data_IF_602892340940
#
_entry.id   IF_602892340940
#
_cell.length_a   1.000
_cell.length_b   1.000
_cell.length_c   1.000
_cell.angle_alpha   90.00
_cell.angle_beta   90.00
_cell.angle_gamma   90.00
#
_symmetry.space_group_name_H-M   'P 1'
#
loop_
_entity.id
_entity.type
_entity.pdbx_description
1 polymer ?
#
# COMPACT_ATOMS: atom_id res chain seq x y z
N UNK A 1 2.51 11.15 -1.12
CA UNK A 1 1.90 11.88 -0.62
C UNK A 1 0.71 11.66 0.58
N UNK A 2 0.03 10.53 0.67
CA UNK A 2 -0.95 9.66 1.61
C UNK A 2 -0.18 9.38 2.43
N UNK A 3 0.56 9.34 3.10
CA UNK A 3 1.68 9.01 4.34
C UNK A 3 2.19 10.62 4.89
N UNK A 4 2.58 11.28 4.29
CA UNK A 4 2.79 12.93 4.68
C UNK A 4 1.90 13.57 4.52
N UNK A 5 0.73 13.50 4.18
CA UNK A 5 -0.77 13.81 4.53
C UNK A 5 -1.26 13.40 6.37
N UNK A 6 -1.24 12.06 6.41
CA UNK A 6 -1.04 11.52 7.69
C UNK A 6 -0.11 11.69 8.52
N UNK A 7 0.96 12.15 8.38
CA UNK A 7 1.90 12.81 9.38
C UNK A 7 1.52 14.39 9.78
N UNK A 8 1.14 14.95 8.97
CA UNK A 8 0.56 16.40 9.05
C UNK A 8 -0.83 16.14 9.70
N UNK A 9 -1.77 15.04 9.93
CA UNK A 9 -2.41 15.08 11.00
C UNK A 9 -3.76 15.27 10.06
N UNK A 10 -3.09 14.95 8.58
CA UNK A 10 -4.67 15.04 7.65
C UNK A 10 -5.13 13.80 7.09
N UNK A 11 -6.95 13.94 7.16
CA UNK A 11 -6.44 12.74 6.74
C UNK A 11 -6.88 12.18 5.20
N UNK A 12 -6.19 10.75 5.03
CA UNK A 12 -5.55 10.30 3.74
C UNK A 12 -6.12 9.11 3.15
N UNK A 13 -6.78 8.92 1.84
CA UNK A 13 -6.05 7.63 1.71
C UNK A 13 -6.12 7.64 0.23
N UNK A 14 -5.45 6.44 -0.49
CA UNK A 14 -4.72 6.46 -1.57
C UNK A 14 -5.86 5.10 -1.95
N UNK A 15 -6.14 5.53 -3.21
CA UNK A 15 -6.78 5.01 -4.56
C UNK A 15 -5.74 4.65 -5.47
N UNK A 16 -5.67 3.12 -5.47
CA UNK A 16 -4.57 2.71 -6.59
C UNK A 16 -5.37 1.53 -7.22
N UNK A 17 -5.24 1.43 -8.72
CA UNK A 17 -5.69 0.53 -9.64
C UNK A 17 -4.66 -0.45 -9.81
N UNK A 18 -4.76 -1.94 -10.07
CA UNK A 18 -3.45 -2.46 -10.16
C UNK A 18 -3.61 -2.83 -11.70
N UNK A 19 -3.12 -1.46 -12.71
CA UNK A 19 -2.98 -1.25 -13.93
C UNK A 19 -1.50 -0.36 -14.29
N UNK A 20 -1.06 -0.32 -14.73
CA UNK A 20 0.31 0.70 -15.08
C UNK A 20 -0.10 1.35 -16.39
N UNK A 21 -1.15 1.04 -17.04
CA UNK A 21 -0.61 1.93 -18.58
C UNK A 21 -1.45 3.23 -18.20
N UNK A 22 -1.05 4.40 -19.35
CA UNK A 22 -1.54 5.48 -19.09
C UNK A 22 -2.83 6.00 -19.84
N UNK A 23 -3.05 4.69 -20.30
CA UNK A 23 -4.86 4.57 -20.25
C UNK A 23 -5.91 3.69 -20.21
N UNK A 24 -5.55 3.21 -18.71
CA UNK A 24 -5.97 2.63 -18.01
C UNK A 24 -7.36 3.10 -17.89
N UNK A 25 -8.69 1.80 -17.87
CA UNK A 25 -10.12 2.65 -17.19
C UNK A 25 -10.55 2.18 -16.28
N UNK A 26 -10.88 3.43 -15.22
CA UNK A 26 -11.07 3.80 -14.08
C UNK A 26 -12.78 3.57 -14.38
N UNK A 27 -13.30 2.99 -15.48
CA UNK A 27 -14.79 2.90 -15.10
C UNK A 27 -15.80 1.70 -14.43
N UNK A 28 -14.89 1.03 -13.93
CA UNK A 28 -15.01 -0.11 -13.03
C UNK A 28 -14.66 0.03 -11.71
N UNK A 29 -14.06 0.70 -11.34
CA UNK A 29 -13.67 1.20 -10.24
C UNK A 29 -14.28 2.27 -9.69
N UNK A 30 -14.58 3.40 -10.49
CA UNK A 30 -15.49 4.72 -10.14
C UNK A 30 -16.41 4.92 -8.85
N UNK A 31 -17.34 3.91 -9.30
CA UNK A 31 -18.67 3.84 -8.20
C UNK A 31 -17.84 3.60 -6.64
N UNK A 32 -17.23 2.19 -6.33
CA UNK A 32 -16.82 1.95 -5.39
C UNK A 32 -15.94 3.20 -4.69
N UNK A 33 -14.65 3.53 -5.62
CA UNK A 33 -13.40 4.91 -5.13
C UNK A 33 -14.71 5.95 -4.78
N UNK A 34 -15.84 6.28 -5.30
CA UNK A 34 -16.72 7.87 -5.21
C UNK A 34 -17.44 7.20 -3.59
N UNK A 35 -18.02 6.06 -3.49
CA UNK A 35 -18.86 5.18 -2.00
C UNK A 35 -17.60 5.16 -1.00
N UNK A 36 -15.99 5.15 -1.16
CA UNK A 36 -14.89 4.56 -0.20
C UNK A 36 -15.01 5.66 0.24
N UNK A 37 -14.86 7.06 -0.40
CA UNK A 37 -14.02 8.65 -0.09
C UNK A 37 -15.12 9.11 -0.11
N UNK A 38 -16.34 8.85 0.24
CA UNK A 38 -17.84 9.87 0.74
C UNK A 38 -17.95 8.96 2.13
N UNK A 39 -18.04 7.77 2.56
CA UNK A 39 -17.76 7.24 3.95
C UNK A 39 -16.75 8.05 4.71
N UNK A 40 -15.57 7.99 4.04
CA UNK A 40 -14.25 8.37 4.89
C UNK A 40 -14.61 10.08 4.98
N UNK A 41 -15.15 10.87 4.30
CA UNK A 41 -15.30 12.45 4.51
C UNK A 41 -16.29 12.18 5.28
N UNK A 42 -17.84 11.48 5.89
CA UNK A 42 -18.14 11.74 6.58
C UNK A 42 -18.05 10.89 7.85
N UNK A 43 -17.41 10.18 7.71
CA UNK A 43 -16.80 9.64 9.24
C UNK A 43 -15.80 9.84 9.89
N UNK A 44 -14.45 10.45 8.73
CA UNK A 44 -13.03 10.72 8.87
C UNK A 44 -12.14 9.27 9.52
N UNK A 45 -11.59 9.47 9.52
CA UNK A 45 -10.18 8.29 10.14
C UNK A 45 -9.84 8.55 11.71
N UNK A 46 -9.44 7.76 12.82
CA UNK A 46 -8.49 7.70 13.20
C UNK A 46 -7.34 8.46 13.36
N UNK A 47 -6.96 9.55 14.17
CA UNK A 47 -5.53 10.29 14.11
C UNK A 47 -4.71 9.58 13.67
N UNK A 48 -3.41 10.00 12.71
CA UNK A 48 -2.67 9.30 12.07
C UNK A 48 -2.41 7.90 11.31
N UNK A 49 -3.79 7.81 10.74
CA UNK A 49 -4.41 6.49 10.09
C UNK A 49 -4.49 6.85 8.73
N UNK A 50 -4.33 6.42 8.14
CA UNK A 50 -4.51 6.53 6.49
C UNK A 50 -4.78 5.38 5.67
N UNK A 51 -5.57 5.42 4.84
CA UNK A 51 -6.23 4.05 4.24
C UNK A 51 -5.09 3.82 2.61
N UNK A 52 -4.47 2.53 2.55
CA UNK A 52 -3.99 2.79 1.24
C UNK A 52 -4.73 1.34 0.19
N UNK A 53 -5.24 1.90 -0.49
CA UNK A 53 -7.07 0.99 -1.20
C UNK A 53 -6.42 0.62 -2.15
N UNK A 54 -6.23 -0.59 -2.57
CA UNK A 54 -5.85 -1.19 -3.89
C UNK A 54 -6.59 -1.85 -4.32
N UNK A 55 -7.07 -1.62 -5.87
CA UNK A 55 -8.46 -1.94 -6.43
C UNK A 55 -8.04 -3.18 -7.88
N UNK A 56 -8.39 -4.21 -8.10
CA UNK A 56 -7.72 -5.31 -9.21
C UNK A 56 -8.49 -4.59 -10.01
N UNK A 57 -8.00 -4.22 -11.26
CA UNK A 57 -8.17 -3.84 -12.90
C UNK A 57 -8.82 -4.89 -13.56
N UNK A 58 -9.53 -4.31 -14.65
CA UNK A 58 -10.27 -5.64 -15.79
C UNK A 58 -11.58 -6.46 -15.18
N UNK A 59 -11.70 -5.84 -14.01
CA UNK A 59 -13.05 -6.60 -13.46
C UNK A 59 -14.16 -5.46 -12.22
N UNK A 60 -15.03 -5.75 -12.10
CA UNK A 60 -15.54 -5.11 -11.21
C UNK A 60 -15.54 -5.52 -9.71
N UNK A 61 -15.35 -5.29 -9.22
CA UNK A 61 -14.62 -5.79 -7.58
C UNK A 61 -15.95 -6.62 -6.78
N UNK A 62 -15.82 -7.95 -6.80
CA UNK A 62 -16.41 -8.70 -5.91
C UNK A 62 -16.98 -8.17 -4.61
N UNK A 63 -16.28 -6.99 -3.92
CA UNK A 63 -16.22 -6.53 -2.83
C UNK A 63 -15.32 -5.52 -2.00
N UNK A 64 -15.23 -5.11 -0.83
CA UNK A 64 -14.32 -4.65 0.22
C UNK A 64 -13.86 -5.63 1.03
N UNK A 65 -12.32 -5.92 1.26
CA UNK A 65 -11.80 -6.52 2.07
C UNK A 65 -10.43 -5.53 2.81
N UNK A 66 -11.06 -5.22 4.07
CA UNK A 66 -9.75 -4.92 4.92
C UNK A 66 -8.96 -5.97 5.87
N UNK A 67 -7.70 -5.63 5.28
CA UNK A 67 -6.58 -6.75 5.79
C UNK A 67 -5.06 -5.80 5.87
N UNK A 68 -4.03 -6.53 6.24
CA UNK A 68 -2.76 -5.95 6.35
C UNK A 68 -2.07 -6.36 5.31
N UNK A 69 -1.04 -5.50 4.66
CA UNK A 69 0.00 -5.48 3.85
C UNK A 69 0.56 -7.42 4.39
N UNK A 70 0.61 -7.49 2.97
CA UNK A 70 1.41 -8.80 2.65
C UNK A 70 3.04 -8.53 2.68
N UNK A 71 4.00 -9.24 3.39
CA UNK A 71 5.17 -9.22 3.30
C UNK A 71 6.14 -9.80 2.01
N UNK A 72 6.84 -8.41 1.76
CA UNK A 72 7.38 -9.05 0.32
C UNK A 72 8.79 -8.32 0.06
N UNK A 73 9.20 -8.09 -1.07
CA UNK A 73 10.43 -7.84 -1.19
C UNK A 73 10.19 -6.84 -2.63
N UNK A 74 10.70 -6.23 -3.06
CA UNK A 74 10.71 -5.68 -4.73
C UNK A 74 12.19 -6.31 -5.54
N UNK A 75 12.38 -7.04 -6.47
CA UNK A 75 13.60 -7.39 -7.14
C UNK A 75 13.66 -7.18 -8.40
N UNK A 76 15.01 -7.06 -8.79
CA UNK A 76 15.44 -6.70 -10.40
C UNK A 76 14.59 -4.81 -10.21
N UNK A 77 15.22 -4.24 -9.37
CA UNK A 77 14.26 -2.58 -9.16
C UNK A 77 14.89 -2.12 -10.54
N UNK A 78 16.10 -2.41 -10.86
CA UNK A 78 16.95 -1.24 -11.72
C UNK A 78 17.06 -2.16 -12.94
N UNK A 79 16.75 -2.10 -14.21
CA UNK A 79 17.55 -2.34 -15.48
C UNK A 79 18.09 -1.06 -16.16
N UNK A 80 19.27 -2.08 -16.87
CA UNK A 80 20.16 -0.53 -17.20
C UNK A 80 20.28 -0.58 -18.69
N UNK A 81 20.23 0.55 -18.89
CA UNK A 81 20.53 1.12 -20.50
C UNK A 81 21.38 1.70 -21.00
N UNK A 82 21.73 2.11 -22.25
CA UNK A 82 22.52 2.96 -22.84
C UNK A 82 21.87 4.24 -23.83
N UNK A 83 21.64 5.20 -23.46
CA UNK A 83 21.02 6.14 -24.09
C UNK A 83 22.40 6.62 -25.49
N UNK A 84 21.68 7.26 -26.72
CA UNK A 84 22.22 7.81 -28.10
C UNK A 84 23.57 8.35 -27.75
N UNK A 85 24.12 8.99 -26.46
CA UNK A 85 25.07 9.28 -25.97
C UNK A 85 26.34 8.62 -25.57
N UNK A 86 26.17 7.62 -25.82
CA UNK A 86 27.16 6.32 -24.68
C UNK A 86 27.23 6.27 -23.29
N UNK A 87 25.59 7.05 -22.61
CA UNK A 87 26.00 7.42 -21.24
C UNK A 87 24.85 5.93 -20.60
N UNK A 88 24.98 5.71 -19.87
CA UNK A 88 23.96 4.52 -19.09
C UNK A 88 23.16 5.18 -18.17
N UNK A 89 22.20 4.53 -18.50
CA UNK A 89 20.71 5.41 -17.51
C UNK A 89 20.07 4.45 -16.80
N UNK A 90 19.30 3.86 -15.79
CA UNK A 90 18.70 3.00 -15.32
C UNK A 90 17.15 3.16 -15.11
N UNK A 91 16.59 2.35 -15.66
CA UNK A 91 14.78 2.71 -15.73
C UNK A 91 14.36 1.82 -13.93
N UNK A 92 13.81 2.23 -13.78
CA UNK A 92 12.71 1.62 -12.28
C UNK A 92 11.95 0.68 -13.06
N UNK A 93 12.77 -0.54 -12.75
CA UNK A 93 11.27 -2.11 -13.17
C UNK A 93 11.06 -2.71 -11.50
N UNK A 94 11.11 -3.58 -11.65
CA UNK A 94 10.89 -4.34 -10.71
C UNK A 94 9.77 -5.59 -10.73
N UNK A 95 9.43 -6.08 -9.54
CA UNK A 95 8.59 -7.56 -9.53
C UNK A 95 8.49 -7.74 -8.17
N UNK A 96 7.49 -6.81 -7.42
CA UNK A 96 7.25 -7.64 -6.23
C UNK A 96 7.18 -9.20 -6.03
N UNK A 97 8.16 -9.58 -4.70
CA UNK A 97 8.18 -10.84 -4.52
C UNK A 97 7.18 -11.09 -2.94
N UNK A 98 6.44 -11.74 -3.30
CA UNK A 98 5.46 -11.90 -1.79
C UNK A 98 6.22 -13.13 -1.32
N UNK A 99 6.42 -12.44 -0.04
CA UNK A 99 7.36 -14.18 0.68
C UNK A 99 6.05 -14.87 1.91
N UNK A 100 5.50 -14.71 1.62
CA UNK A 100 3.80 -15.46 2.47
C UNK A 100 2.94 -15.70 1.64
N UNK A 101 2.91 -16.69 -0.10
CA UNK A 101 1.94 -16.30 -0.80
C UNK A 101 0.89 -17.54 0.10
N UNK A 102 0.74 -18.52 1.11
CA UNK A 102 -0.28 -18.87 1.97
C UNK A 102 -1.11 -17.80 2.82
N UNK A 103 -0.62 -16.74 3.06
CA UNK A 103 -1.49 -16.27 3.48
C UNK A 103 -2.77 -15.44 3.09
N UNK A 104 -3.91 -15.68 3.85
CA UNK A 104 -5.51 -15.59 3.09
C UNK A 104 -5.78 -14.27 3.99
N UNK A 105 -4.70 -13.71 4.69
CA UNK A 105 -5.15 -12.28 5.46
C UNK A 105 -4.93 -10.96 5.06
N UNK A 106 -3.76 -11.12 3.50
CA UNK A 106 -3.29 -10.04 3.15
C UNK A 106 -3.68 -9.59 1.60
N UNK A 107 -3.37 -7.89 1.67
CA UNK A 107 -3.62 -7.43 0.38
C UNK A 107 -3.63 -8.34 -0.87
N UNK A 108 -2.34 -8.62 -1.08
CA UNK A 108 -2.15 -9.64 -2.24
C UNK A 108 -3.57 -10.73 -2.22
N UNK A 109 -3.50 -11.89 -1.18
CA UNK A 109 -4.56 -12.49 -1.24
C UNK A 109 -6.18 -12.10 -1.37
N UNK A 110 -6.36 -10.89 -1.33
CA UNK A 110 -7.90 -10.57 -1.38
C UNK A 110 -7.89 -9.91 -2.87
N UNK A 111 -6.81 -9.52 -3.34
CA UNK A 111 -6.80 -8.78 -4.63
C UNK A 111 -6.65 -9.86 -5.92
N UNK A 112 -6.17 -10.88 -5.43
CA UNK A 112 -6.07 -12.21 -6.28
C UNK A 112 -7.75 -13.20 -6.53
N UNK A 113 -8.07 -12.41 -5.46
CA UNK A 113 -9.78 -13.20 -5.08
C UNK A 113 -10.43 -12.36 -6.09
N UNK A 114 -10.09 -10.92 -6.58
CA UNK A 114 -10.96 -10.13 -6.89
C UNK A 114 -11.97 -9.51 -6.14
N UNK A 115 -11.10 -9.21 -5.00
CA UNK A 115 -11.75 -7.45 -4.07
C UNK A 115 -10.76 -6.58 -3.91
N UNK A 116 -11.49 -5.70 -3.81
CA UNK A 116 -10.81 -4.35 -3.34
C UNK A 116 -10.12 -4.77 -1.73
N UNK A 117 -8.62 -4.31 -1.89
CA UNK A 117 -8.21 -4.69 -0.52
C UNK A 117 -8.14 -2.72 0.21
N UNK A 118 -8.14 -2.71 1.53
CA UNK A 118 -7.96 -2.00 2.62
C UNK A 118 -7.03 -1.98 3.29
N UNK A 119 -6.01 -1.52 3.58
CA UNK A 119 -5.19 -1.65 4.49
C UNK A 119 -4.81 -0.44 5.34
N UNK A 120 -5.49 -0.36 6.84
CA UNK A 120 -5.04 0.87 7.44
C UNK A 120 -3.16 0.79 7.48
N UNK A 121 -2.91 2.36 7.69
CA UNK A 121 -1.26 2.45 7.54
C UNK A 121 -1.24 3.75 8.08
N UNK A 122 -0.39 3.87 9.53
CA UNK A 122 0.36 4.63 9.68
C UNK A 122 1.42 5.10 9.72
N UNK A 123 1.96 6.71 10.17
CA UNK A 123 3.46 6.85 9.78
C UNK A 123 4.44 6.62 10.94
N UNK A 124 3.69 5.75 11.78
CA UNK A 124 4.73 5.70 13.07
C UNK A 124 5.30 4.24 12.91
N UNK A 125 6.25 3.90 12.97
CA UNK A 125 7.19 3.13 12.09
C UNK A 125 7.84 1.77 13.59
N UNK A 126 7.58 2.55 14.50
CA UNK A 126 7.81 2.02 16.11
C UNK A 126 7.34 0.54 16.42
N UNK A 127 7.65 -0.53 16.24
CA UNK A 127 7.66 -2.15 17.08
C UNK A 127 7.54 -1.81 18.17
N UNK A 128 6.18 -1.33 19.03
CA UNK A 128 5.70 -1.20 19.96
C UNK A 128 5.75 -2.19 20.96
N UNK A 129 5.77 -3.58 20.45
CA UNK A 129 5.56 -5.00 20.77
C UNK A 129 6.88 -4.94 20.93
N UNK A 130 8.12 -4.21 20.77
CA UNK A 130 9.65 -5.15 21.11
C UNK A 130 10.48 -3.64 21.97
N UNK A 131 9.25 -2.43 21.94
CA UNK A 131 9.72 -1.16 23.32
C UNK A 131 10.31 -1.93 24.75
N UNK A 132 9.28 -3.03 25.46
CA UNK A 132 9.65 -3.23 26.14
C UNK A 132 10.89 -4.17 26.75
N UNK A 133 10.37 -5.40 25.59
CA UNK A 133 11.54 -6.21 25.84
C UNK A 133 13.39 -5.74 25.45
N UNK A 134 13.20 -4.31 24.64
CA UNK A 134 14.39 -3.52 24.35
C UNK A 134 15.24 -3.12 25.91
N UNK A 135 14.16 -2.04 26.67
CA UNK A 135 13.88 -1.62 27.75
C UNK A 135 14.60 -2.51 28.66
N UNK A 136 14.34 -3.66 28.74
CA UNK A 136 14.69 -4.91 29.75
C UNK A 136 16.27 -4.95 29.59
N UNK A 137 16.57 -4.84 28.08
CA UNK A 137 17.99 -5.76 27.60
C UNK A 137 18.56 -4.50 28.02
N UNK A 138 18.57 -3.27 27.28
CA UNK A 138 19.84 -2.07 27.25
C UNK A 138 19.62 -0.61 28.19
N UNK A 139 18.56 -0.98 28.72
CA UNK A 139 18.36 0.32 29.69
C UNK A 139 18.69 0.05 31.22
N UNK A 140 19.57 0.91 31.78
CA UNK A 140 20.66 0.66 32.21
C UNK A 140 20.79 2.36 32.93
N UNK A 141 20.14 2.11 34.91
CA UNK A 141 20.64 3.31 35.60
C UNK A 141 22.61 3.61 36.01
N UNK A 142 22.69 4.65 35.81
CA UNK A 142 23.77 4.89 36.19
C UNK A 142 23.78 5.95 37.29
#
# INVERSE_FOLDING_TARGET
>A
AVIEACTNGITAVGFSLLHHSPSADFSLSAPQVARLAADVVAHGLPKFTALNINIPAHIVPKGVRTCRAARGHWSEEFERFIDPHQNPFYWLTGRFCNEEPEATDTDEYWLSQGYTSIVPVCPDVTRMDMVTPMATRFDSDK
#
